data_IF_628687107408
#
_entry.id   IF_628687107408
#
_cell.length_a   1.000
_cell.length_b   1.000
_cell.length_c   1.000
_cell.angle_alpha   90.00
_cell.angle_beta   90.00
_cell.angle_gamma   90.00
#
_symmetry.space_group_name_H-M   'P 1'
#
loop_
_entity.id
_entity.type
_entity.pdbx_description
1 polymer ?
#
# COMPACT_ATOMS: atom_id res chain seq x y z
N UNK A 1 -8.07 -25.79 20.00
CA UNK A 1 -6.61 -25.98 19.26
C UNK A 1 -6.66 -25.28 17.63
N UNK A 2 -5.15 -25.14 17.50
CA UNK A 2 -5.71 -24.89 15.78
C UNK A 2 -4.57 -25.74 15.23
N UNK A 3 -5.58 -26.02 13.86
CA UNK A 3 -5.05 -27.42 13.50
C UNK A 3 -3.95 -26.67 12.70
N UNK A 4 -2.46 -27.39 13.02
CA UNK A 4 -1.50 -27.08 11.77
C UNK A 4 -1.74 -27.52 10.54
N UNK A 5 -1.49 -26.28 9.88
CA UNK A 5 -1.45 -26.62 8.50
C UNK A 5 -0.16 -27.45 7.88
N UNK A 6 -0.56 -27.81 7.10
CA UNK A 6 0.35 -29.34 6.97
C UNK A 6 0.62 -28.98 5.26
N UNK A 7 1.92 -28.52 5.00
CA UNK A 7 2.27 -27.42 3.94
C UNK A 7 1.71 -27.98 3.00
N UNK A 8 1.39 -29.38 2.02
CA UNK A 8 0.83 -29.69 1.44
C UNK A 8 -0.27 -29.27 1.55
N UNK A 9 -1.20 -28.99 2.08
CA UNK A 9 -2.51 -28.14 2.06
C UNK A 9 -2.74 -27.06 2.05
N UNK A 10 -1.43 -26.22 2.30
CA UNK A 10 -1.46 -24.96 2.17
C UNK A 10 -1.34 -24.68 0.36
N UNK A 11 0.07 -25.66 -0.13
CA UNK A 11 0.06 -25.28 -1.66
C UNK A 11 -0.77 -25.74 -2.19
N UNK A 12 -1.63 -26.38 -2.22
CA UNK A 12 -2.51 -26.93 -3.04
C UNK A 12 -3.53 -26.27 -2.55
N UNK A 13 -3.81 -25.57 -1.85
CA UNK A 13 -4.57 -24.61 -1.24
C UNK A 13 -4.51 -23.28 -2.34
N UNK A 14 -3.32 -22.88 -2.20
CA UNK A 14 -2.81 -21.69 -3.31
C UNK A 14 -2.97 -22.15 -4.75
N UNK A 15 -2.45 -23.00 -5.41
CA UNK A 15 -2.55 -23.06 -6.65
C UNK A 15 -4.34 -23.24 -6.80
N UNK A 16 -4.87 -23.79 -6.11
CA UNK A 16 -6.56 -23.65 -6.55
C UNK A 16 -7.00 -22.78 -6.92
N UNK A 17 -7.03 -21.86 -5.54
CA UNK A 17 -7.08 -20.11 -5.62
C UNK A 17 -6.67 -19.26 -6.92
N UNK A 18 -5.19 -19.53 -7.46
CA UNK A 18 -4.90 -19.51 -8.91
C UNK A 18 -5.06 -19.77 -9.98
N UNK A 19 -5.60 -21.14 -10.09
CA UNK A 19 -6.57 -21.98 -10.84
C UNK A 19 -7.52 -21.11 -11.55
N UNK A 20 -8.53 -21.51 -9.98
CA UNK A 20 -9.95 -20.20 -10.23
C UNK A 20 -9.96 -19.11 -10.65
N UNK A 21 -9.01 -18.40 -10.19
CA UNK A 21 -8.87 -16.96 -11.13
C UNK A 21 -8.89 -17.17 -12.21
N UNK A 22 -7.62 -17.43 -12.75
CA UNK A 22 -7.47 -17.95 -14.68
C UNK A 22 -8.01 -18.97 -15.66
N UNK A 23 -9.61 -18.71 -14.91
CA UNK A 23 -10.58 -19.56 -15.01
C UNK A 23 -10.17 -21.69 -15.46
N UNK A 24 -9.44 -22.14 -14.57
CA UNK A 24 -8.73 -23.16 -14.88
C UNK A 24 -9.27 -24.20 -13.90
N UNK A 25 -9.61 -25.07 -14.30
CA UNK A 25 -9.93 -26.72 -14.03
C UNK A 25 -8.78 -26.93 -13.00
N UNK A 26 -9.05 -27.13 -11.47
CA UNK A 26 -8.06 -27.57 -10.59
C UNK A 26 -8.23 -28.98 -10.10
N UNK A 27 -7.25 -29.41 -11.21
CA UNK A 27 -7.10 -30.88 -11.22
C UNK A 27 -6.42 -31.09 -10.38
N UNK A 28 -5.47 -32.38 -9.86
CA UNK A 28 -3.84 -32.65 -9.73
C UNK A 28 -3.26 -32.31 -10.64
N UNK A 29 -3.05 -32.42 -11.65
CA UNK A 29 -2.77 -32.18 -12.51
C UNK A 29 -1.94 -31.16 -12.83
N UNK A 30 -2.45 -30.06 -12.09
CA UNK A 30 -2.02 -28.67 -12.72
C UNK A 30 -0.73 -27.99 -11.51
N UNK A 31 -0.39 -29.06 -10.60
CA UNK A 31 0.83 -28.74 -10.06
C UNK A 31 1.96 -29.16 -10.96
N UNK A 32 1.47 -30.30 -11.40
CA UNK A 32 3.06 -30.45 -11.98
C UNK A 32 3.26 -30.19 -13.07
N UNK A 33 2.26 -29.94 -13.88
CA UNK A 33 2.25 -28.68 -14.93
C UNK A 33 2.43 -27.76 -14.49
N UNK A 34 2.53 -27.12 -13.16
CA UNK A 34 3.39 -25.77 -12.67
C UNK A 34 4.50 -26.11 -12.66
N UNK A 35 5.28 -27.22 -11.77
CA UNK A 35 6.12 -28.04 -11.51
C UNK A 35 7.19 -27.77 -12.34
N UNK A 36 6.99 -28.30 -13.80
CA UNK A 36 7.54 -28.13 -14.73
C UNK A 36 7.92 -26.84 -15.81
N UNK A 37 6.69 -25.91 -15.29
CA UNK A 37 6.48 -24.67 -16.23
C UNK A 37 7.37 -23.80 -15.41
N UNK A 38 7.06 -23.52 -14.22
CA UNK A 38 7.51 -22.33 -13.35
C UNK A 38 8.91 -22.90 -12.65
N UNK A 39 9.73 -24.02 -12.61
CA UNK A 39 10.87 -24.22 -11.55
C UNK A 39 11.10 -24.94 -12.54
N UNK A 40 13.16 -25.01 -12.31
CA UNK A 40 14.26 -25.88 -13.01
C UNK A 40 14.29 -26.74 -12.20
N UNK A 41 14.12 -28.08 -11.95
CA UNK A 41 14.66 -29.36 -11.70
C UNK A 41 13.79 -29.62 -10.31
N UNK A 42 14.01 -30.49 -9.28
CA UNK A 42 13.51 -30.87 -8.58
C UNK A 42 12.63 -29.34 -7.39
N UNK A 43 11.27 -29.84 -6.63
CA UNK A 43 11.05 -28.20 -6.37
C UNK A 43 10.22 -29.23 -4.95
N UNK A 44 10.78 -28.54 -4.18
CA UNK A 44 10.13 -28.70 -2.37
C UNK A 44 8.77 -28.36 -2.40
N UNK A 45 8.21 -28.89 -1.44
CA UNK A 45 6.59 -27.92 -1.50
C UNK A 45 6.68 -26.55 -0.75
N UNK A 46 8.15 -26.25 0.33
CA UNK A 46 8.01 -25.03 0.51
C UNK A 46 8.56 -23.87 -0.43
N UNK A 47 9.27 -24.61 -1.59
CA UNK A 47 9.57 -23.33 -2.19
C UNK A 47 8.53 -23.53 -3.52
N UNK A 48 7.61 -24.14 -3.37
CA UNK A 48 6.42 -24.39 -4.31
C UNK A 48 5.12 -23.42 -3.20
N UNK A 49 4.95 -23.14 -2.02
CA UNK A 49 4.73 -22.43 -1.26
C UNK A 49 4.78 -20.97 -1.72
N UNK A 50 6.08 -20.64 -1.37
CA UNK A 50 6.92 -19.52 -1.51
C UNK A 50 6.89 -18.80 -2.69
N UNK A 51 7.04 -19.60 -4.32
CA UNK A 51 6.13 -19.01 -5.27
C UNK A 51 5.08 -18.87 -5.54
N UNK A 52 4.02 -19.64 -5.13
CA UNK A 52 2.41 -19.88 -5.42
C UNK A 52 1.94 -18.09 -4.41
N UNK A 53 2.58 -18.23 -3.09
CA UNK A 53 2.40 -16.97 -2.25
C UNK A 53 2.44 -15.11 -2.99
N UNK A 54 3.55 -15.28 -3.73
CA UNK A 54 4.01 -14.27 -4.20
C UNK A 54 3.05 -14.01 -5.66
N UNK A 55 2.88 -15.18 -6.60
CA UNK A 55 2.04 -15.01 -7.40
C UNK A 55 0.99 -15.19 -7.16
N UNK A 56 -0.10 -15.31 -6.06
CA UNK A 56 -1.30 -14.90 -5.67
C UNK A 56 -1.62 -13.46 -5.05
N UNK A 57 -0.33 -13.09 -4.66
CA UNK A 57 -0.49 -11.54 -4.35
C UNK A 57 -0.14 -10.41 -5.27
N UNK A 58 0.11 -10.64 -6.34
CA UNK A 58 0.83 -9.74 -7.57
C UNK A 58 -0.73 -10.05 -8.78
N UNK A 59 -1.19 -11.46 -8.16
CA UNK A 59 -2.09 -11.76 -9.59
C UNK A 59 -1.33 -12.49 -10.69
N UNK A 60 -0.65 -12.87 -10.51
CA UNK A 60 0.81 -13.41 -11.78
C UNK A 60 0.60 -14.68 -12.05
N UNK A 61 0.28 -15.34 -13.14
CA UNK A 61 0.03 -16.52 -13.99
C UNK A 61 1.53 -17.35 -13.83
N UNK A 62 1.61 -18.01 -13.31
CA UNK A 62 3.01 -19.29 -13.42
C UNK A 62 2.73 -19.97 -14.37
N UNK A 63 1.51 -20.64 -14.82
CA UNK A 63 1.63 -21.40 -15.86
C UNK A 63 1.96 -20.66 -17.42
N UNK A 64 2.03 -19.60 -17.39
CA UNK A 64 2.65 -18.72 -18.66
C UNK A 64 3.63 -18.01 -18.38
N UNK A 65 4.11 -18.56 -17.65
CA UNK A 65 5.94 -17.80 -17.11
C UNK A 65 5.50 -16.23 -16.99
N UNK A 66 4.39 -15.53 -16.41
CA UNK A 66 4.51 -14.61 -15.83
C UNK A 66 5.65 -14.53 -14.54
N UNK A 67 5.29 -15.54 -13.73
CA UNK A 67 6.30 -15.12 -12.78
C UNK A 67 6.84 -17.08 -12.70
N UNK A 68 8.21 -17.29 -12.39
CA UNK A 68 8.65 -18.48 -12.27
C UNK A 68 9.71 -18.33 -11.24
N UNK A 69 10.56 -19.81 -10.91
CA UNK A 69 11.10 -19.71 -9.80
C UNK A 69 12.97 -20.14 -10.59
N UNK A 70 13.71 -19.37 -9.31
CA UNK A 70 15.12 -19.11 -10.01
C UNK A 70 15.73 -20.55 -8.88
N UNK A 71 16.19 -21.05 -9.21
CA UNK A 71 16.73 -21.91 -7.78
C UNK A 71 17.89 -21.02 -7.13
N UNK A 72 18.51 -21.29 -5.88
CA UNK A 72 19.15 -20.21 -5.13
C UNK A 72 19.20 -21.39 -3.92
N UNK A 73 20.28 -21.97 -3.65
CA UNK A 73 21.28 -22.78 -2.56
C UNK A 73 19.78 -23.52 -1.59
N UNK A 74 18.78 -24.00 -2.34
CA UNK A 74 17.76 -24.49 -0.92
C UNK A 74 16.52 -23.45 -0.34
N UNK A 75 16.50 -22.33 -1.34
CA UNK A 75 15.52 -21.81 -1.48
C UNK A 75 15.23 -21.33 -2.58
N UNK A 76 14.40 -20.72 -3.24
CA UNK A 76 14.01 -19.59 -4.92
C UNK A 76 14.24 -18.41 -4.55
N UNK A 77 14.26 -17.59 -5.54
CA UNK A 77 14.04 -16.26 -5.64
C UNK A 77 12.92 -16.34 -7.22
N UNK A 78 11.89 -15.73 -6.92
CA UNK A 78 11.25 -15.34 -7.92
C UNK A 78 11.15 -14.30 -8.84
N UNK A 79 11.22 -14.60 -9.69
CA UNK A 79 11.67 -14.00 -11.35
C UNK A 79 10.02 -13.82 -12.11
N UNK A 80 9.67 -12.44 -11.63
CA UNK A 80 8.63 -11.74 -12.98
C UNK A 80 9.12 -11.61 -14.52
N UNK A 81 8.28 -12.18 -15.26
CA UNK A 81 8.80 -11.76 -16.70
C UNK A 81 8.38 -10.23 -16.96
N UNK A 82 8.78 -9.85 -18.04
CA UNK A 82 8.83 -8.75 -18.97
C UNK A 82 6.94 -8.56 -18.83
N UNK A 83 6.22 -9.71 -19.69
CA UNK A 83 4.67 -9.61 -19.84
C UNK A 83 4.01 -9.53 -18.10
N UNK A 84 4.33 -10.18 -17.24
CA UNK A 84 4.22 -10.27 -15.84
C UNK A 84 4.27 -8.69 -15.12
N UNK A 85 5.19 -8.26 -15.17
CA UNK A 85 5.56 -6.69 -15.17
C UNK A 85 4.38 -5.66 -15.57
N UNK A 86 4.49 -6.22 -17.33
CA UNK A 86 3.50 -5.17 -18.15
C UNK A 86 2.13 -5.75 -17.27
N UNK A 87 1.42 -6.87 -16.79
CA UNK A 87 0.56 -6.89 -16.23
C UNK A 87 0.32 -5.79 -14.94
N UNK A 88 1.17 -6.37 -14.11
CA UNK A 88 1.04 -6.11 -12.72
C UNK A 88 0.93 -4.29 -13.00
N UNK A 89 1.59 -3.62 -13.59
CA UNK A 89 1.71 -2.30 -14.10
C UNK A 89 0.10 -2.06 -14.33
N UNK A 90 -0.08 -2.56 -15.39
CA UNK A 90 -1.18 -1.68 -16.41
C UNK A 90 -2.57 -2.60 -15.58
N UNK A 91 -2.29 -3.03 -14.73
CA UNK A 91 -3.97 -3.69 -13.84
C UNK A 91 -3.83 -2.53 -13.28
N UNK A 92 -2.72 -2.11 -12.42
CA UNK A 92 -2.50 -0.95 -11.18
C UNK A 92 -4.09 0.13 -11.32
N UNK A 93 -4.86 0.22 -10.64
CA UNK A 93 -5.71 1.31 -10.22
C UNK A 93 -5.50 2.53 -10.67
N UNK A 94 -4.31 3.07 -9.99
CA UNK A 94 -3.94 4.59 -10.49
C UNK A 94 -2.69 4.41 -11.55
N UNK A 95 -2.38 3.56 -12.21
CA UNK A 95 -1.74 3.51 -13.57
C UNK A 95 -2.46 4.54 -14.68
N UNK A 96 -2.05 5.61 -15.23
CA UNK A 96 -2.28 6.44 -16.38
C UNK A 96 -1.50 6.42 -17.81
N UNK A 97 -1.07 5.37 -18.07
CA UNK A 97 0.14 5.47 -19.11
C UNK A 97 1.58 5.34 -18.45
N UNK A 98 2.63 5.32 -19.52
CA UNK A 98 3.97 5.04 -19.53
C UNK A 98 4.26 5.69 -20.59
N UNK A 99 5.75 6.55 -20.81
CA UNK A 99 6.52 7.11 -21.62
C UNK A 99 7.48 6.70 -21.73
N UNK A 100 8.66 6.78 -22.82
CA UNK A 100 9.66 6.22 -23.02
C UNK A 100 10.58 7.34 -24.02
N UNK A 101 11.64 7.97 -23.48
CA UNK A 101 12.50 8.37 -24.03
C UNK A 101 13.76 8.03 -24.01
N UNK A 102 14.51 7.85 -25.02
CA UNK A 102 15.81 7.00 -25.80
C UNK A 102 16.60 7.74 -25.93
N UNK A 103 17.71 7.70 -25.66
CA UNK A 103 18.80 8.65 -26.16
C UNK A 103 19.24 8.06 -27.57
N UNK A 104 19.51 9.30 -28.61
CA UNK A 104 19.70 9.00 -30.09
C UNK A 104 20.96 7.72 -30.19
N UNK A 105 21.91 7.73 -29.55
CA UNK A 105 22.99 6.43 -29.05
C UNK A 105 22.28 5.33 -29.00
N UNK A 106 21.12 5.25 -28.47
CA UNK A 106 20.50 3.87 -27.25
C UNK A 106 21.55 3.56 -25.99
N UNK A 107 22.13 4.89 -26.12
CA UNK A 107 22.93 4.32 -24.44
C UNK A 107 22.16 4.26 -23.08
N UNK A 108 21.05 5.18 -23.30
CA UNK A 108 20.45 4.87 -21.77
C UNK A 108 18.62 4.99 -22.55
N UNK A 109 17.80 4.39 -21.29
CA UNK A 109 16.08 4.89 -21.89
C UNK A 109 15.82 5.52 -20.78
N UNK A 110 15.30 6.22 -20.56
CA UNK A 110 14.44 6.97 -19.53
C UNK A 110 12.90 6.43 -19.76
N UNK A 111 12.18 5.38 -18.49
CA UNK A 111 10.62 5.07 -18.52
C UNK A 111 10.18 6.56 -17.63
N UNK A 112 9.12 6.99 -17.84
CA UNK A 112 8.51 7.39 -17.13
C UNK A 112 6.94 7.45 -16.95
N UNK A 113 6.55 7.10 -15.84
CA UNK A 113 5.32 6.69 -15.58
C UNK A 113 4.43 7.27 -15.01
N UNK A 114 3.31 8.00 -15.79
CA UNK A 114 2.37 9.07 -14.68
C UNK A 114 1.20 7.94 -14.13
N UNK A 115 0.97 8.16 -12.83
CA UNK A 115 -0.68 7.79 -11.84
C UNK A 115 -1.72 8.97 -11.55
N UNK A 116 -2.64 8.66 -11.83
CA UNK A 116 -4.09 9.25 -11.72
C UNK A 116 -4.06 10.11 -10.21
N UNK A 117 -2.83 9.96 -9.04
CA UNK A 117 -3.25 10.32 -8.21
C UNK A 117 -2.04 11.30 -7.44
N UNK A 118 -0.84 11.26 -8.42
CA UNK A 118 -0.12 12.08 -8.10
C UNK A 118 0.26 13.30 -9.62
N UNK A 119 0.64 14.52 -9.06
CA UNK A 119 0.73 15.49 -10.31
C UNK A 119 2.42 15.67 -10.97
N UNK A 120 2.97 14.73 -10.13
CA UNK A 120 4.48 14.52 -10.61
C UNK A 120 4.78 13.06 -11.05
N UNK A 121 5.02 12.52 -12.41
CA UNK A 121 5.36 11.02 -12.50
C UNK A 121 6.57 10.45 -12.49
N UNK A 122 7.07 9.35 -12.09
CA UNK A 122 7.99 8.77 -11.46
C UNK A 122 8.67 8.43 -12.66
N UNK A 123 9.96 8.92 -12.38
CA UNK A 123 11.13 8.65 -14.30
C UNK A 123 12.31 7.95 -13.31
N UNK A 124 12.70 6.85 -14.27
CA UNK A 124 13.90 6.09 -14.20
C UNK A 124 14.89 6.51 -15.25
N UNK A 125 15.86 6.52 -15.19
CA UNK A 125 16.76 6.08 -16.46
C UNK A 125 17.66 5.16 -15.89
N UNK A 126 17.66 4.35 -16.98
CA UNK A 126 18.60 2.84 -16.96
C UNK A 126 19.92 2.91 -18.08
N UNK A 127 20.99 2.58 -17.71
CA UNK A 127 22.38 2.74 -18.95
C UNK A 127 22.62 1.51 -19.19
N UNK A 128 22.50 1.45 -20.66
CA UNK A 128 22.74 0.20 -21.29
C UNK A 128 23.99 -0.30 -20.65
N UNK A 129 25.32 0.51 -20.54
CA UNK A 129 26.83 -0.26 -19.57
C UNK A 129 26.68 -0.67 -18.62
N UNK A 130 25.49 -0.38 -17.99
CA UNK A 130 25.04 -1.19 -16.66
C UNK A 130 24.40 -2.29 -16.61
N UNK A 131 23.17 -2.60 -17.22
CA UNK A 131 22.15 -2.51 -17.88
C UNK A 131 22.69 -4.73 -18.28
N UNK A 132 23.95 -4.00 -20.26
CA UNK A 132 23.73 -4.90 -20.92
C UNK A 132 24.57 -6.45 -20.28
N UNK A 133 24.10 -7.86 -20.20
CA UNK A 133 24.95 -8.95 -20.25
C UNK A 133 24.99 -9.60 -21.76
N UNK A 134 26.21 -10.46 -21.44
CA UNK A 134 26.45 -11.66 -22.49
C UNK A 134 25.52 -12.47 -22.94
N UNK A 135 24.18 -12.18 -23.10
CA UNK A 135 23.18 -13.14 -23.08
C UNK A 135 22.66 -12.97 -24.58
N UNK A 136 22.32 -14.14 -25.39
CA UNK A 136 21.44 -13.55 -26.93
C UNK A 136 20.67 -12.81 -27.01
N UNK A 137 19.28 -12.57 -26.29
CA UNK A 137 18.52 -11.52 -26.11
C UNK A 137 19.40 -10.02 -26.33
N UNK A 138 20.03 -9.95 -25.26
CA UNK A 138 20.77 -8.35 -24.94
C UNK A 138 21.86 -8.89 -26.42
N UNK A 139 22.77 -9.68 -27.06
CA UNK A 139 23.49 -9.36 -28.30
C UNK A 139 22.33 -8.96 -29.14
N UNK A 140 21.28 -9.61 -29.95
CA UNK A 140 20.33 -9.62 -31.00
C UNK A 140 19.26 -8.24 -30.58
N UNK A 141 18.86 -7.60 -29.00
CA UNK A 141 17.91 -6.68 -29.34
C UNK A 141 18.83 -6.10 -27.58
N UNK A 142 19.19 -5.19 -27.88
CA UNK A 142 20.06 -4.67 -26.49
C UNK A 142 19.08 -3.55 -26.19
N UNK A 143 18.48 -2.10 -27.30
CA UNK A 143 17.40 -1.12 -27.07
C UNK A 143 16.00 -1.67 -26.48
N UNK A 144 15.84 -2.30 -26.80
CA UNK A 144 14.39 -3.59 -26.46
C UNK A 144 14.94 -4.33 -24.90
N UNK A 145 15.97 -4.94 -24.56
CA UNK A 145 15.84 -5.21 -23.24
C UNK A 145 16.30 -4.50 -22.73
N UNK A 146 16.81 -3.05 -22.99
CA UNK A 146 17.02 -2.35 -21.94
C UNK A 146 15.81 -0.88 -21.66
N UNK A 147 14.78 -1.13 -22.88
CA UNK A 147 13.58 -0.50 -22.02
C UNK A 147 13.19 -0.96 -21.63
N UNK A 148 12.96 -2.43 -21.61
CA UNK A 148 12.10 -3.34 -20.45
C UNK A 148 12.95 -3.39 -19.28
N UNK A 149 14.24 -3.08 -19.12
CA UNK A 149 15.08 -2.90 -17.86
C UNK A 149 13.99 -1.48 -17.18
N UNK A 150 14.42 -0.48 -17.75
CA UNK A 150 13.84 0.63 -17.05
C UNK A 150 12.31 0.75 -17.14
N UNK A 151 11.33 0.18 -17.70
CA UNK A 151 9.86 -0.11 -17.34
C UNK A 151 9.76 -0.98 -16.24
N UNK A 152 10.57 -2.03 -16.16
CA UNK A 152 10.31 -2.71 -14.95
C UNK A 152 10.82 -1.92 -13.33
N UNK A 153 12.15 -1.25 -13.72
CA UNK A 153 12.36 -0.32 -11.88
C UNK A 153 11.54 1.06 -12.29
N UNK A 154 11.35 1.19 -12.86
CA UNK A 154 10.06 2.60 -13.02
C UNK A 154 8.44 2.25 -12.49
N UNK A 155 8.30 1.13 -12.48
CA UNK A 155 7.08 0.38 -12.17
C UNK A 155 7.52 -0.29 -10.95
N UNK A 156 8.16 -0.50 -10.35
CA UNK A 156 8.50 -0.70 -9.23
C UNK A 156 8.60 0.32 -8.08
N UNK A 157 9.20 1.31 -8.56
CA UNK A 157 9.01 2.87 -7.77
C UNK A 157 7.93 3.10 -7.99
N UNK A 158 7.53 3.69 -9.31
CA UNK A 158 6.58 3.71 -9.40
C UNK A 158 4.49 2.91 -8.17
N UNK A 159 4.69 2.38 -8.22
CA UNK A 159 4.30 1.03 -7.40
C UNK A 159 4.13 0.66 -5.76
N UNK A 160 5.88 0.35 -5.64
CA UNK A 160 6.17 0.14 -4.25
C UNK A 160 6.34 -1.51 -4.71
N UNK A 161 6.34 -2.06 -6.15
CA UNK A 161 6.15 -3.74 -6.01
C UNK A 161 7.51 -3.86 -5.23
N UNK A 162 7.40 -5.00 -4.20
CA UNK A 162 8.68 -5.50 -3.48
C UNK A 162 8.28 -6.85 -3.61
N UNK A 163 9.88 -7.84 -3.04
CA UNK A 163 9.75 -9.38 -3.32
C UNK A 163 9.31 -9.77 -4.48
N UNK A 164 9.53 -8.89 -5.73
CA UNK A 164 9.87 -9.81 -6.95
C UNK A 164 10.88 -9.17 -7.60
N UNK A 165 11.59 -10.00 -8.59
CA UNK A 165 12.93 -9.76 -9.64
C UNK A 165 12.67 -9.79 -10.85
N UNK A 166 13.29 -8.87 -11.80
CA UNK A 166 13.87 -9.30 -13.27
C UNK A 166 14.60 -10.63 -13.23
N UNK A 167 14.82 -11.28 -14.46
CA UNK A 167 15.91 -12.51 -14.65
C UNK A 167 17.20 -11.99 -14.40
N UNK A 168 17.71 -10.70 -14.81
CA UNK A 168 19.27 -10.11 -14.63
C UNK A 168 19.42 -10.23 -12.99
N UNK A 169 18.50 -9.03 -12.22
CA UNK A 169 18.77 -9.04 -10.65
C UNK A 169 18.60 -10.86 -10.13
N UNK A 170 18.09 -11.46 -10.40
CA UNK A 170 18.10 -12.69 -9.48
C UNK A 170 19.52 -13.66 -10.41
N UNK A 171 19.70 -13.77 -11.35
CA UNK A 171 21.38 -14.11 -12.43
C UNK A 171 22.17 -13.56 -11.05
N UNK A 172 22.25 -12.02 -10.98
CA UNK A 172 23.42 -11.58 -10.07
C UNK A 172 23.33 -11.71 -8.79
N UNK A 173 21.97 -11.88 -8.37
CA UNK A 173 21.87 -12.49 -6.61
C UNK A 173 22.67 -13.59 -6.61
N UNK A 174 22.23 -15.05 -7.26
CA UNK A 174 22.49 -15.85 -7.66
C UNK A 174 24.41 -16.22 -7.88
N UNK A 175 24.84 -15.19 -9.06
CA UNK A 175 26.08 -14.87 -9.22
C UNK A 175 26.93 -14.40 -8.01
N UNK A 176 26.36 -13.05 -7.34
CA UNK A 176 27.38 -12.59 -6.05
C UNK A 176 27.44 -13.12 -5.31
N UNK A 177 27.70 -14.02 -4.66
CA UNK A 177 27.87 -14.82 -3.41
C UNK A 177 28.04 -12.95 -2.43
N UNK A 178 26.96 -12.96 -1.72
CA UNK A 178 27.31 -11.57 -1.12
C UNK A 178 27.71 -11.88 0.38
N UNK A 179 29.01 -11.63 0.27
CA UNK A 179 29.28 -11.98 1.50
C UNK A 179 29.06 -12.23 2.90
N UNK A 180 28.86 -13.33 3.66
CA UNK A 180 28.11 -13.30 5.06
C UNK A 180 27.17 -12.69 5.48
N UNK A 181 26.54 -12.24 4.23
CA UNK A 181 24.82 -12.04 4.89
C UNK A 181 24.66 -13.47 5.51
N UNK A 182 24.45 -14.01 6.49
CA UNK A 182 23.91 -15.33 6.75
C UNK A 182 22.28 -15.11 6.29
N UNK A 183 22.09 -16.02 5.14
CA UNK A 183 21.19 -15.91 4.49
C UNK A 183 20.17 -17.18 5.17
N UNK A 184 19.41 -17.04 6.01
CA UNK A 184 18.59 -18.15 6.94
C UNK A 184 17.48 -18.53 6.00
N UNK A 185 17.53 -19.72 5.56
CA UNK A 185 16.06 -20.13 4.67
C UNK A 185 14.99 -19.64 4.91
N UNK A 186 14.87 -18.48 4.10
CA UNK A 186 13.46 -17.82 4.39
C UNK A 186 12.27 -18.71 4.07
N UNK A 187 11.40 -18.34 5.42
CA UNK A 187 10.03 -19.21 4.93
C UNK A 187 8.86 -18.90 3.70
N UNK A 188 7.92 -19.75 3.70
CA UNK A 188 7.08 -18.70 2.74
C UNK A 188 6.44 -17.03 3.31
N UNK A 189 6.40 -17.60 4.91
CA UNK A 189 5.73 -16.25 5.47
C UNK A 189 6.43 -15.14 5.72
N UNK A 190 8.25 -15.37 5.41
CA UNK A 190 9.07 -14.28 5.25
C UNK A 190 8.87 -13.71 3.78
N UNK A 191 8.75 -14.22 2.55
CA UNK A 191 8.54 -14.09 0.94
C UNK A 191 7.44 -12.95 1.20
N UNK A 192 6.29 -13.80 2.15
CA UNK A 192 4.89 -12.63 1.98
C UNK A 192 4.85 -11.75 2.86
N UNK A 193 5.79 -11.54 4.36
CA UNK A 193 5.90 -10.77 4.50
C UNK A 193 6.22 -9.60 4.22
N UNK A 194 7.55 -9.49 3.05
CA UNK A 194 8.64 -8.75 2.32
C UNK A 194 7.56 -8.55 1.18
N UNK A 195 6.69 -9.27 0.67
CA UNK A 195 5.91 -8.58 -0.27
C UNK A 195 4.53 -7.84 -0.40
N UNK A 196 4.23 -7.72 1.10
CA UNK A 196 3.77 -7.07 1.51
C UNK A 196 3.53 -5.79 0.65
N UNK A 197 2.14 -5.30 0.27
CA UNK A 197 2.29 -3.45 -0.69
C UNK A 197 3.04 -3.07 0.87
N UNK A 198 3.68 -1.83 0.64
CA UNK A 198 3.61 -1.10 1.50
C UNK A 198 2.34 -0.52 1.29
N UNK A 199 1.54 -0.34 2.46
CA UNK A 199 0.15 0.44 2.22
C UNK A 199 0.48 1.73 1.74
N UNK A 200 -0.42 1.79 1.04
CA UNK A 200 -1.11 3.28 0.42
C UNK A 200 -1.44 3.79 1.54
N UNK A 201 -0.99 4.72 2.48
CA UNK A 201 -0.78 5.19 3.31
C UNK A 201 -2.54 5.09 3.82
N UNK A 202 -2.59 3.86 4.49
CA UNK A 202 -3.92 3.33 5.62
C UNK A 202 -4.47 4.29 6.26
N UNK A 203 -5.50 5.05 5.13
CA UNK A 203 -6.10 5.94 5.72
C UNK A 203 -7.14 5.31 7.11
N UNK A 204 -6.96 5.68 8.38
CA UNK A 204 -7.56 5.39 9.50
C UNK A 204 -8.57 6.17 9.39
N UNK A 205 -9.92 5.85 8.45
CA UNK A 205 -11.56 6.57 8.24
C UNK A 205 -11.92 6.38 9.74
N UNK A 206 -12.01 5.62 10.33
CA UNK A 206 -12.17 5.53 11.76
C UNK A 206 -11.67 6.70 12.82
N UNK A 207 -10.59 7.06 12.12
CA UNK A 207 -9.44 8.54 13.19
C UNK A 207 -10.25 9.41 12.67
N UNK A 208 -9.99 9.42 11.03
CA UNK A 208 -10.44 10.96 10.56
C UNK A 208 -11.59 11.49 10.64
N UNK A 209 -12.97 10.42 10.64
CA UNK A 209 -13.93 10.67 11.37
C UNK A 209 -14.32 10.97 12.47
N UNK A 210 -13.91 10.43 13.54
CA UNK A 210 -13.52 10.62 14.88
C UNK A 210 -13.33 12.47 15.14
N UNK A 211 -12.12 12.61 14.40
CA UNK A 211 -11.27 13.92 14.57
C UNK A 211 -12.47 14.92 14.12
N UNK A 212 -12.79 14.89 12.79
CA UNK A 212 -13.92 15.36 12.75
C UNK A 212 -15.22 16.00 13.34
N UNK A 213 -15.95 14.77 13.93
CA UNK A 213 -16.70 14.58 15.14
C UNK A 213 -16.05 15.80 16.26
N UNK A 214 -15.01 15.09 17.03
CA UNK A 214 -14.98 16.07 17.48
C UNK A 214 -15.07 17.66 17.79
N UNK A 215 -14.64 18.34 16.16
CA UNK A 215 -14.73 19.38 15.80
C UNK A 215 -16.44 19.81 15.42
N UNK A 216 -17.24 18.86 15.18
CA UNK A 216 -18.27 19.44 14.66
C UNK A 216 -19.31 19.11 16.32
N UNK A 217 -18.62 18.66 17.51
CA UNK A 217 -19.60 18.28 18.81
C UNK A 217 -18.65 19.53 19.45
N UNK A 218 -17.78 20.52 19.46
CA UNK A 218 -17.29 20.82 20.28
C UNK A 218 -17.98 22.41 21.37
N UNK A 219 -17.83 22.86 21.89
CA UNK A 219 -18.72 23.96 23.32
C UNK A 219 -18.70 24.96 22.24
N UNK A 220 -17.98 25.11 21.14
CA UNK A 220 -17.76 26.48 20.08
C UNK A 220 -19.14 26.78 19.61
N UNK A 221 -19.33 28.05 19.60
CA UNK A 221 -20.48 28.15 18.38
C UNK A 221 -20.54 27.62 17.00
N UNK A 222 -21.60 27.78 16.76
CA UNK A 222 -22.04 26.87 15.46
C UNK A 222 -21.03 27.21 14.23
N UNK A 223 -21.78 28.91 14.49
CA UNK A 223 -20.60 29.53 13.12
C UNK A 223 -19.05 28.95 13.37
N UNK A 224 -18.46 29.03 14.15
CA UNK A 224 -17.22 29.02 14.47
C UNK A 224 -16.66 26.96 14.29
N UNK A 225 -17.81 26.09 14.61
CA UNK A 225 -18.25 24.91 14.24
C UNK A 225 -17.55 24.46 13.08
N UNK A 226 -18.72 25.43 12.25
CA UNK A 226 -18.46 25.18 10.45
C UNK A 226 -17.57 25.57 10.22
N UNK A 227 -16.74 26.84 10.47
CA UNK A 227 -15.42 26.99 10.03
C UNK A 227 -14.58 26.31 10.31
N UNK A 228 -14.40 25.95 11.24
CA UNK A 228 -13.49 24.84 11.92
C UNK A 228 -13.58 23.66 11.23
N UNK A 229 -14.80 23.29 10.98
CA UNK A 229 -14.90 21.88 10.27
C UNK A 229 -14.67 22.07 8.61
N UNK A 230 -14.75 23.06 8.37
CA UNK A 230 -14.59 23.24 6.55
C UNK A 230 -12.96 23.34 6.66
N UNK A 231 -12.44 24.18 7.64
CA UNK A 231 -11.36 24.25 7.35
C UNK A 231 -10.42 22.67 7.61
N UNK A 232 -10.44 22.07 8.61
CA UNK A 232 -10.59 20.49 8.65
C UNK A 232 -10.56 19.72 7.89
N UNK A 233 -11.64 19.95 6.78
CA UNK A 233 -11.87 19.35 5.59
C UNK A 233 -11.23 19.27 4.81
N UNK A 234 -10.41 20.42 4.22
CA UNK A 234 -9.39 20.79 3.22
C UNK A 234 -8.18 20.77 4.08
N UNK A 235 -8.02 20.48 4.73
CA UNK A 235 -6.57 20.15 5.48
C UNK A 235 -6.39 18.83 4.99
N UNK A 236 -7.65 17.95 4.82
CA UNK A 236 -6.99 16.38 4.62
C UNK A 236 -6.97 16.37 3.07
N UNK A 237 -6.19 15.19 2.99
CA UNK A 237 -5.89 14.50 1.44
C UNK A 237 -6.98 14.13 0.32
N UNK A 238 -6.62 13.46 -0.61
CA UNK A 238 -7.59 13.31 -1.35
C UNK A 238 -8.31 11.82 -1.20
N UNK A 239 -7.31 10.71 -0.72
CA UNK A 239 -7.76 9.72 -0.08
C UNK A 239 -8.48 9.85 1.12
N UNK A 240 -8.21 10.42 2.06
CA UNK A 240 -9.02 10.86 3.74
C UNK A 240 -10.35 11.65 3.11
N UNK A 241 -10.27 12.66 2.16
CA UNK A 241 -11.86 13.04 1.88
C UNK A 241 -12.60 11.62 1.34
N UNK A 242 -12.08 10.74 0.38
CA UNK A 242 -12.85 9.55 -0.44
C UNK A 242 -13.49 8.60 1.04
N UNK A 243 -12.66 8.37 1.71
CA UNK A 243 -12.77 7.47 2.88
C UNK A 243 -13.92 7.93 4.07
N UNK A 244 -14.00 9.19 4.35
CA UNK A 244 -14.72 9.74 4.96
C UNK A 244 -16.80 9.53 3.93
N UNK A 245 -16.23 10.14 2.82
CA UNK A 245 -17.37 10.19 1.66
C UNK A 245 -18.42 10.95 2.19
N UNK A 246 -19.44 10.97 1.13
CA UNK A 246 -19.94 12.47 0.93
C UNK A 246 -21.28 12.43 1.77
N UNK A 247 -21.88 11.12 2.82
CA UNK A 247 -22.95 10.70 3.32
C UNK A 247 -22.33 11.26 4.34
N UNK A 248 -20.96 11.35 4.82
CA UNK A 248 -20.50 11.29 6.42
C UNK A 248 -19.98 12.74 6.46
N UNK A 249 -19.81 13.32 5.45
CA UNK A 249 -19.15 14.66 5.30
C UNK A 249 -20.82 15.45 5.83
N UNK A 250 -21.75 15.13 5.22
CA UNK A 250 -23.03 15.55 5.24
C UNK A 250 -23.61 15.48 6.80
N UNK A 251 -23.56 14.32 7.34
CA UNK A 251 -23.72 13.71 8.56
C UNK A 251 -22.76 15.65 9.83
N UNK A 252 -21.29 15.19 9.42
CA UNK A 252 -20.84 15.83 10.18
C UNK A 252 -20.96 17.34 10.31
N UNK A 253 -21.68 18.38 8.97
CA UNK A 253 -21.75 19.71 8.75
C UNK A 253 -23.64 19.98 9.25
N UNK A 254 -23.91 18.72 9.53
CA UNK A 254 -25.32 19.23 10.11
C UNK A 254 -25.79 19.02 11.33
N UNK A 255 -24.25 18.24 12.40
CA UNK A 255 -23.85 18.29 13.65
C UNK A 255 -23.30 19.57 13.92
N UNK A 256 -22.50 20.01 13.52
CA UNK A 256 -22.02 21.46 13.44
C UNK A 256 -23.00 22.59 13.46
N UNK A 257 -23.44 22.50 12.77
CA UNK A 257 -24.97 23.42 12.55
C UNK A 257 -25.70 23.35 13.54
N UNK A 258 -26.22 22.20 14.53
CA UNK A 258 -26.61 22.42 15.72
C UNK A 258 -27.06 23.50 16.04
N UNK A 259 -27.84 24.05 16.53
CA UNK A 259 -27.58 25.06 17.43
C UNK A 259 -27.66 23.99 19.15
N UNK A 260 -26.71 24.66 19.64
CA UNK A 260 -26.90 23.62 21.25
C UNK A 260 -28.26 24.28 22.16
N UNK A 261 -29.14 23.33 22.20
CA UNK A 261 -30.10 23.53 23.16
C UNK A 261 -29.81 24.53 24.49
N UNK A 262 -30.20 25.80 24.33
CA UNK A 262 -29.67 26.95 25.12
C UNK A 262 -30.29 26.30 26.83
N UNK A 263 -29.43 26.23 28.13
CA UNK A 263 -30.05 25.56 28.90
C UNK A 263 -31.06 26.70 29.50
N UNK A 264 -32.25 26.41 29.21
CA UNK A 264 -33.59 26.64 30.01
C UNK A 264 -33.19 27.41 31.30
N UNK A 265 -32.93 28.76 31.20
CA UNK A 265 -32.78 29.46 32.65
C UNK A 265 -33.95 29.02 33.55
N UNK A 266 -34.11 28.21 34.60
CA UNK A 266 -34.90 28.08 35.56
C UNK A 266 -35.54 28.95 35.92
N UNK A 267 -36.47 29.68 36.11
CA UNK A 267 -36.84 31.07 36.72
C UNK A 267 -36.54 30.79 38.47
N UNK A 268 -35.77 32.00 38.70
CA UNK A 268 -35.80 31.74 40.54
C UNK A 268 -37.08 31.58 40.77
N UNK A 269 -37.32 30.94 41.82
CA UNK A 269 -38.88 31.14 42.88
C UNK A 269 -38.39 32.42 43.64
N UNK A 270 -39.61 33.23 44.06
CA UNK A 270 -39.57 34.05 45.04
C UNK A 270 -38.68 34.03 46.15
N UNK A 271 -37.70 34.90 46.74
CA UNK A 271 -37.10 35.12 48.00
C UNK A 271 -38.14 36.05 48.85
N UNK A 272 -39.10 36.12 49.97
CA UNK A 272 -40.47 36.84 50.71
C UNK A 272 -38.86 37.27 51.56
N UNK A 273 -39.44 38.65 52.37
CA UNK A 273 -38.15 39.53 52.95
C UNK A 273 -37.98 39.36 54.36
N UNK A 274 -36.36 39.71 54.61
CA UNK A 274 -36.22 39.53 56.16
C UNK A 274 -35.39 40.54 56.15
N UNK A 275 -35.64 42.16 57.24
CA UNK A 275 -35.56 43.56 57.60
C UNK A 275 -34.63 43.68 58.77
N UNK A 276 -34.25 44.86 58.62
CA UNK A 276 -33.51 45.25 59.99
C UNK A 276 -32.02 45.42 59.76
N UNK A 277 -30.73 45.88 60.23
CA UNK A 277 -30.61 46.98 60.75
C UNK A 277 -29.80 47.84 60.25
N UNK A 278 -29.77 49.64 59.89
CA UNK A 278 -29.29 50.56 60.32
C UNK A 278 -28.58 50.73 61.55
N UNK A 279 -27.44 50.86 61.70
CA UNK A 279 -26.33 51.77 62.70
C UNK A 279 -25.46 52.21 62.22
N UNK A 280 -25.48 53.55 62.67
CA UNK A 280 -24.31 54.41 62.46
C UNK A 280 -22.78 54.52 63.47
N UNK A 281 -21.66 54.87 62.75
CA UNK A 281 -20.34 54.52 63.83
C UNK A 281 -20.24 55.89 64.21
N UNK A 282 -20.15 56.48 65.75
CA UNK A 282 -19.70 57.60 66.13
C UNK A 282 -18.63 57.26 66.86
N UNK A 283 -17.52 58.64 66.68
CA UNK A 283 -16.26 58.34 67.35
C UNK A 283 -15.16 57.79 67.41
N UNK A 284 -14.10 57.77 66.29
CA UNK A 284 -13.12 58.73 66.57
C UNK A 284 -12.28 58.74 67.76
N UNK A 285 -11.62 57.41 67.93
CA UNK A 285 -9.58 57.68 67.94
C UNK A 285 -9.77 58.20 69.88
N UNK A 286 -8.39 57.31 69.56
CA UNK A 286 -7.19 57.04 70.85
C UNK A 286 -6.19 56.38 70.46
N UNK A 287 -5.50 55.95 70.36
CA UNK A 287 -4.31 55.89 70.40
C UNK A 287 -3.66 54.79 71.25
N UNK A 288 -2.86 53.73 70.76
CA UNK A 288 -1.39 53.42 71.63
C UNK A 288 -0.73 52.79 70.77
#
# INVERSE_FOLDING_TARGET
>A
MATALTVSNFTSSLATKLAERFGMDANPEIIDVLKKTAFKGDVSDAQMGALLVVANQYGLNPWVKEIYAFPDKGSIVPVVGVDGWARIVNDHPQFNGAEFVMAEDGSAVTCIIHRKDRDHPTRVTEYLAECERGTQPWKSHPRRMLRHKAFMQCGRLAFGFTGIYDRDEAEAIVEKDMGAAQQVPRTAQQFAEQAKPQPAAEVDREQVVRDLEMIARSDDPAEKRIADLENAWKGLTKDERAAVGAAEIKRLKALAAAEDATPTQAAQPDAAPDAQATEDNPFEGVQE
#
